data_IF_229384335700
#
_entry.id   IF_229384335700
#
_cell.length_a   1.000
_cell.length_b   1.000
_cell.length_c   1.000
_cell.angle_alpha   90.00
_cell.angle_beta   90.00
_cell.angle_gamma   90.00
#
_symmetry.space_group_name_H-M   'P 1'
#
loop_
_entity.id
_entity.type
_entity.pdbx_description
1 polymer ?
#
# COMPACT_ATOMS: atom_id res chain seq x y z
N UNK A 1 21.03 -2.57 -15.35
CA UNK A 1 22.13 -1.79 -14.40
C UNK A 1 21.15 -1.49 -13.46
N UNK A 2 22.41 -1.91 -12.07
CA UNK A 2 21.83 -1.93 -10.86
C UNK A 2 22.55 -0.62 -10.48
N UNK A 3 22.26 0.70 -10.19
CA UNK A 3 22.47 1.72 -9.96
C UNK A 3 22.28 1.53 -8.18
N UNK A 4 23.39 2.14 -7.76
CA UNK A 4 24.09 2.13 -6.14
C UNK A 4 22.89 3.26 -5.50
N UNK A 5 22.06 2.44 -4.81
CA UNK A 5 21.20 3.62 -4.01
C UNK A 5 22.19 4.68 -3.22
N UNK A 6 21.58 6.04 -3.47
CA UNK A 6 22.32 7.24 -3.06
C UNK A 6 22.33 7.23 -1.63
N UNK A 7 23.08 8.17 -0.68
CA UNK A 7 23.08 8.57 0.96
C UNK A 7 22.08 9.00 1.27
N UNK A 8 21.27 9.89 0.46
CA UNK A 8 20.00 10.53 0.53
C UNK A 8 19.03 9.59 0.53
N UNK A 9 19.13 8.55 -0.02
CA UNK A 9 17.91 7.22 -0.02
C UNK A 9 18.20 6.19 0.64
N UNK A 10 19.22 6.27 1.22
CA UNK A 10 19.60 5.10 2.71
C UNK A 10 18.85 6.00 3.73
N UNK A 11 19.54 7.44 4.00
CA UNK A 11 18.78 8.30 4.81
C UNK A 11 17.15 8.58 4.70
N UNK A 12 16.61 8.39 3.51
CA UNK A 12 15.08 8.26 3.71
C UNK A 12 14.47 6.92 3.87
N UNK A 13 15.08 5.95 3.77
CA UNK A 13 14.84 4.64 3.56
C UNK A 13 14.87 4.28 5.35
N UNK A 14 15.95 4.89 5.96
CA UNK A 14 15.89 5.16 7.88
C UNK A 14 15.08 5.52 8.29
N UNK A 15 14.54 6.83 7.68
CA UNK A 15 13.33 7.94 8.37
C UNK A 15 11.91 7.09 7.99
N UNK A 16 11.52 6.89 6.72
CA UNK A 16 10.38 5.72 6.27
C UNK A 16 10.10 4.34 7.40
N UNK A 17 11.56 3.70 7.21
CA UNK A 17 11.91 2.23 8.25
C UNK A 17 11.40 0.86 7.19
N UNK A 18 10.77 0.34 7.70
CA UNK A 18 10.38 -0.81 7.09
C UNK A 18 9.51 -0.90 5.26
N UNK A 19 9.24 -1.92 4.22
CA UNK A 19 8.70 -1.50 3.60
C UNK A 19 7.31 -1.13 3.88
N UNK A 20 6.81 0.07 3.05
CA UNK A 20 5.49 0.76 3.27
C UNK A 20 4.26 -0.26 2.43
N UNK A 21 3.82 -0.80 3.90
CA UNK A 21 2.95 -1.66 3.61
C UNK A 21 1.61 -1.16 2.95
N UNK A 22 0.83 -2.01 2.66
CA UNK A 22 -0.67 -1.57 1.72
C UNK A 22 -1.43 -0.53 2.84
N UNK A 23 -1.58 -1.08 3.67
CA UNK A 23 -2.28 -0.16 4.81
C UNK A 23 -1.33 1.16 4.84
N UNK A 24 -0.36 1.89 5.38
CA UNK A 24 0.94 2.66 5.12
C UNK A 24 0.54 3.50 4.28
N UNK A 25 0.30 3.09 3.21
CA UNK A 25 0.23 3.48 1.66
C UNK A 25 -1.25 4.53 1.69
N UNK A 26 -2.63 3.43 2.30
CA UNK A 26 -3.39 3.89 2.15
C UNK A 26 -3.74 5.02 3.18
N UNK A 27 -3.12 5.13 4.06
CA UNK A 27 -3.56 6.02 4.78
C UNK A 27 -2.46 7.22 4.54
N UNK A 28 -1.26 7.16 4.03
CA UNK A 28 -0.56 7.80 3.53
C UNK A 28 -1.32 8.98 2.51
N UNK A 29 -2.21 7.98 1.40
CA UNK A 29 -3.29 9.08 0.43
C UNK A 29 -4.34 9.35 1.10
N UNK A 30 -4.97 8.70 1.84
CA UNK A 30 -6.02 9.47 3.11
C UNK A 30 -5.50 11.06 3.19
N UNK A 31 -4.47 11.24 4.53
CA UNK A 31 -4.08 12.36 4.97
C UNK A 31 -4.03 13.30 3.79
N UNK A 32 -2.58 13.06 3.01
CA UNK A 32 -2.95 14.00 1.80
C UNK A 32 -3.66 14.28 0.91
N UNK A 33 -5.32 13.61 1.01
CA UNK A 33 -6.32 13.90 0.66
C UNK A 33 -7.06 14.86 1.58
N UNK A 34 -6.50 15.12 2.65
CA UNK A 34 -7.33 15.64 3.65
C UNK A 34 -8.82 15.01 4.43
N UNK A 35 -8.43 13.80 3.71
CA UNK A 35 -10.30 12.77 4.15
C UNK A 35 -10.15 12.08 5.77
N UNK A 36 -11.37 11.89 6.78
CA UNK A 36 -11.42 11.23 7.11
C UNK A 36 -11.48 9.66 7.29
N UNK A 37 -11.16 8.85 7.74
CA UNK A 37 -11.82 7.50 7.77
C UNK A 37 -13.02 6.83 7.50
N UNK A 38 -13.71 8.07 7.64
CA UNK A 38 -15.64 7.51 7.60
C UNK A 38 -15.56 7.63 5.67
N UNK A 39 -14.96 9.30 5.36
CA UNK A 39 -15.19 9.60 4.00
C UNK A 39 -14.00 8.88 2.59
N UNK A 40 -13.09 8.22 3.02
CA UNK A 40 -12.20 7.47 2.86
C UNK A 40 -12.80 6.02 2.49
N UNK A 41 -13.43 5.82 3.60
CA UNK A 41 -13.86 3.87 3.67
C UNK A 41 -15.41 4.61 3.02
N UNK A 42 -16.39 5.12 2.88
CA UNK A 42 -17.18 5.44 1.82
C UNK A 42 -17.20 5.31 0.18
N UNK A 43 -15.81 6.06 -0.28
CA UNK A 43 -15.62 6.03 -1.27
C UNK A 43 -14.70 4.58 -1.76
N UNK A 44 -14.48 3.99 -0.82
CA UNK A 44 -13.61 3.14 -1.07
C UNK A 44 -14.76 1.47 -0.81
N UNK A 45 -15.93 1.94 -0.23
CA UNK A 45 -17.40 0.90 -0.19
C UNK A 45 -17.19 -0.22 0.64
N UNK A 46 -16.19 0.53 1.85
CA UNK A 46 -16.02 -0.54 2.76
C UNK A 46 -16.29 0.29 3.89
N UNK A 47 -16.59 -0.64 5.39
CA UNK A 47 -16.93 -0.24 6.67
C UNK A 47 -15.68 0.61 7.24
N UNK A 48 -15.90 1.65 7.89
CA UNK A 48 -14.93 2.40 8.90
C UNK A 48 -14.10 1.89 9.89
N UNK A 49 -14.43 0.52 10.08
CA UNK A 49 -13.69 -0.27 11.19
C UNK A 49 -12.77 -1.17 9.96
N UNK A 50 -13.09 -1.31 9.31
CA UNK A 50 -12.49 -1.87 8.08
C UNK A 50 -11.26 -1.12 7.47
N UNK A 51 -11.79 -0.06 7.03
CA UNK A 51 -10.31 0.67 6.81
C UNK A 51 -9.42 0.67 8.35
N UNK A 52 -9.94 1.56 9.48
CA UNK A 52 -8.83 1.21 10.07
C UNK A 52 -8.14 0.13 10.58
N UNK A 53 -8.59 -0.94 10.35
CA UNK A 53 -7.74 -2.44 10.45
C UNK A 53 -6.90 -2.77 9.56
N UNK A 54 -7.18 -1.73 8.30
CA UNK A 54 -6.07 -2.02 7.29
C UNK A 54 -5.08 -0.96 7.17
N UNK A 55 -5.12 0.80 7.53
CA UNK A 55 -4.30 1.05 8.06
C UNK A 55 -3.66 0.88 9.13
N UNK A 56 -3.79 0.25 9.95
CA UNK A 56 -3.11 -0.27 11.19
C UNK A 56 -2.49 -1.70 10.74
N UNK A 57 -2.37 -2.12 9.60
CA UNK A 57 -1.41 -3.35 8.96
C UNK A 57 -2.68 -4.75 9.68
N UNK A 58 -3.76 -4.31 10.42
CA UNK A 58 -4.12 -6.13 10.69
C UNK A 58 -4.70 -6.89 9.95
N UNK A 59 -5.50 -5.89 8.64
CA UNK A 59 -6.15 -6.45 7.68
C UNK A 59 -5.46 -6.68 6.37
N UNK A 60 -5.48 -7.32 5.27
CA UNK A 60 -4.83 -7.12 4.39
C UNK A 60 -5.46 -7.17 2.90
N UNK A 61 -5.19 -6.70 2.17
CA UNK A 61 -6.21 -7.09 0.69
C UNK A 61 -6.00 -8.00 -0.63
N UNK A 62 -7.06 -8.75 -1.23
CA UNK A 62 -6.54 -9.22 -2.23
C UNK A 62 -6.34 -8.58 -3.27
N UNK A 63 -5.69 -9.04 -4.49
CA UNK A 63 -5.25 -8.15 -5.69
C UNK A 63 -6.11 -7.10 -6.44
N UNK A 64 -7.05 -8.37 -6.07
CA UNK A 64 -8.78 -7.64 -6.98
C UNK A 64 -9.58 -6.74 -6.25
N UNK A 65 -9.02 -6.45 -4.90
CA UNK A 65 -9.60 -5.58 -3.95
C UNK A 65 -8.56 -4.24 -4.19
N UNK A 66 -7.10 -4.56 -4.10
CA UNK A 66 -6.13 -3.45 -4.47
C UNK A 66 -6.19 -2.70 -5.97
N UNK A 67 -6.69 -3.79 -6.68
CA UNK A 67 -6.98 -3.12 -8.20
C UNK A 67 -8.53 -2.30 -8.13
N UNK A 68 -9.41 -2.51 -7.58
CA UNK A 68 -10.49 -2.00 -7.07
C UNK A 68 -10.34 -0.36 -6.08
N UNK A 69 -9.49 -0.34 -5.00
CA UNK A 69 -8.73 0.57 -4.60
C UNK A 69 -8.24 1.73 -5.76
N UNK A 70 -7.06 0.94 -6.21
CA UNK A 70 -6.73 2.19 -7.02
C UNK A 70 -7.27 2.89 -8.44
N UNK A 71 -8.55 2.04 -8.74
CA UNK A 71 -9.43 2.37 -9.22
C UNK A 71 -10.28 3.67 -9.03
N UNK A 72 -10.72 3.58 -7.85
CA UNK A 72 -11.67 4.38 -7.14
C UNK A 72 -10.90 5.55 -6.51
N UNK A 73 -9.48 5.50 -6.19
CA UNK A 73 -8.60 6.31 -5.81
C UNK A 73 -7.90 7.31 -6.47
N UNK A 74 -7.92 7.00 -7.89
CA UNK A 74 -7.26 7.04 -9.34
C UNK A 74 -5.75 6.92 -9.19
N UNK A 75 -5.13 5.61 -8.89
CA UNK A 75 -3.94 5.54 -8.39
C UNK A 75 -3.66 4.53 -9.66
N UNK A 76 -2.45 4.31 -10.37
CA UNK A 76 -2.06 2.91 -11.15
C UNK A 76 -2.11 1.82 -10.43
N UNK A 77 -3.04 0.56 -11.21
CA UNK A 77 -3.40 -0.20 -10.41
C UNK A 77 -2.22 -1.31 -10.04
N UNK A 78 -0.82 -0.91 -10.82
CA UNK A 78 0.15 -1.78 -10.64
C UNK A 78 0.40 -1.84 -9.23
N UNK A 79 0.71 -0.60 -8.51
CA UNK A 79 1.61 -0.20 -7.48
C UNK A 79 0.70 -0.64 -6.25
N UNK A 80 -0.54 -0.91 -6.50
CA UNK A 80 -1.70 -1.13 -5.49
C UNK A 80 -1.86 -2.88 -5.35
N UNK A 81 -1.69 -3.53 -7.18
CA UNK A 81 -1.19 -4.80 -6.70
C UNK A 81 -0.09 -4.93 -5.90
N UNK A 82 0.94 -4.60 -6.36
CA UNK A 82 1.86 -5.00 -6.00
C UNK A 82 2.52 -4.76 -4.71
N UNK A 83 1.86 -3.96 -3.93
CA UNK A 83 1.74 -4.16 -2.46
C UNK A 83 0.96 -5.08 -1.99
N UNK A 84 -0.37 -5.09 -2.55
CA UNK A 84 -1.24 -6.41 -1.37
C UNK A 84 -0.48 -7.72 -1.92
N UNK A 85 -0.09 -7.93 -2.91
CA UNK A 85 1.27 -9.11 -2.99
C UNK A 85 2.38 -8.74 -2.07
N UNK A 86 3.20 -8.07 -1.77
CA UNK A 86 4.00 -8.14 -0.89
C UNK A 86 3.90 -8.02 0.20
N UNK A 87 2.55 -7.34 0.88
CA UNK A 87 1.97 -7.23 2.04
C UNK A 87 2.04 -9.30 2.34
N UNK A 88 1.39 -9.70 1.05
CA UNK A 88 1.17 -11.48 1.30
C UNK A 88 2.03 -12.39 1.97
N UNK A 89 3.41 -11.72 1.06
CA UNK A 89 4.79 -12.00 0.94
C UNK A 89 5.42 -12.69 2.73
N UNK A 90 5.10 -10.79 3.06
CA UNK A 90 5.24 -10.66 3.84
C UNK A 90 5.08 -11.02 5.17
N UNK A 91 3.69 -11.31 5.37
CA UNK A 91 2.62 -11.94 6.55
C UNK A 91 2.88 -13.24 6.11
N UNK A 92 3.80 -13.97 5.30
CA UNK A 92 4.16 -15.85 5.42
C UNK A 92 5.05 -15.73 5.60
N UNK A 93 6.11 -14.66 5.85
CA UNK A 93 7.29 -15.08 6.13
C UNK A 93 8.42 -15.10 4.59
N UNK A 94 7.80 -15.18 3.49
CA UNK A 94 8.51 -15.12 2.14
C UNK A 94 8.86 -14.01 2.02
N UNK A 95 10.35 -14.17 2.08
CA UNK A 95 11.69 -13.13 1.86
C UNK A 95 11.20 -12.59 0.13
N UNK A 96 10.23 -12.23 -0.59
CA UNK A 96 10.75 -12.09 -1.68
C UNK A 96 9.83 -10.77 -2.11
N UNK A 97 10.82 -10.45 -3.39
CA UNK A 97 10.08 -8.99 -3.47
C UNK A 97 9.37 -8.94 -5.02
N UNK A 98 8.20 -8.42 -4.92
CA UNK A 98 7.02 -8.65 -6.16
C UNK A 98 8.05 -7.31 -6.92
N UNK A 99 7.44 -8.01 -8.27
CA UNK A 99 7.47 -7.27 -9.71
C UNK A 99 6.94 -7.26 -10.33
N UNK A 100 5.98 -6.59 -10.93
CA UNK A 100 4.85 -7.02 -12.18
C UNK A 100 5.42 -5.77 -13.59
N UNK A 101 5.42 -6.76 -14.43
CA UNK A 101 5.53 -6.53 -16.03
C UNK A 101 4.59 -6.08 -16.74
N UNK A 102 4.24 -5.02 -17.69
CA UNK A 102 3.00 -5.35 -18.18
C UNK A 102 3.39 -6.87 -19.09
N UNK A 103 1.91 -7.17 -19.62
CA UNK A 103 1.74 -8.17 -20.31
C UNK A 103 1.76 -7.88 -21.63
#
# INVERSE_FOLDING_TARGET
MSTKKSDAIKFLDKIIGEPVSFGATLQAIRLSDEMTQAEMAKKLGITNAHLSQLERGHKFVSPERALSFAKKLGYPPKVFISLSLQDQLQRAGIKFKVSLEAA
#
